data_IF_320517026702
#
_entry.id   IF_320517026702
#
_cell.length_a   1.000
_cell.length_b   1.000
_cell.length_c   1.000
_cell.angle_alpha   90.00
_cell.angle_beta   90.00
_cell.angle_gamma   90.00
#
_symmetry.space_group_name_H-M   'P 1'
#
loop_
_entity.id
_entity.type
_entity.pdbx_description
1 polymer ?
#
# COMPACT_ATOMS: atom_id res chain seq x y z
N UNK A 1 -33.95 -13.22 -17.01
CA UNK A 1 -33.99 -12.06 -16.35
C UNK A 1 -32.62 -11.21 -15.86
N UNK A 2 -31.81 -10.77 -16.55
CA UNK A 2 -30.29 -10.46 -15.93
C UNK A 2 -30.40 -9.47 -15.19
N UNK A 3 -30.17 -9.23 -14.00
CA UNK A 3 -30.17 -8.49 -13.13
C UNK A 3 -28.42 -7.66 -13.17
N UNK A 4 -28.66 -7.28 -14.15
CA UNK A 4 -27.12 -6.29 -14.42
C UNK A 4 -27.75 -4.79 -13.39
N UNK A 5 -27.40 -5.33 -12.20
CA UNK A 5 -27.02 -5.18 -10.85
C UNK A 5 -26.13 -3.68 -11.83
N UNK A 6 -26.41 -2.56 -11.35
CA UNK A 6 -26.01 -1.40 -11.98
C UNK A 6 -24.56 -1.37 -11.58
N UNK A 7 -23.70 -1.44 -12.45
CA UNK A 7 -22.57 -1.29 -12.50
C UNK A 7 -21.49 0.23 -11.67
N UNK A 8 -21.97 0.25 -10.50
CA UNK A 8 -21.29 1.60 -9.51
C UNK A 8 -20.50 1.50 -9.97
N UNK A 9 -20.03 2.42 -10.99
CA UNK A 9 -18.97 4.04 -10.93
C UNK A 9 -17.86 3.56 -9.72
N UNK A 10 -17.14 3.11 -9.70
CA UNK A 10 -15.81 3.31 -8.72
C UNK A 10 -15.04 4.75 -8.29
N UNK A 11 -16.07 5.93 -9.04
CA UNK A 11 -15.71 6.91 -8.85
C UNK A 11 -16.14 7.16 -7.24
N UNK A 12 -17.01 7.13 -6.61
CA UNK A 12 -17.43 7.08 -5.59
C UNK A 12 -17.38 5.72 -4.34
N UNK A 13 -16.12 4.89 -4.83
CA UNK A 13 -16.31 4.05 -4.25
C UNK A 13 -14.69 4.28 -3.61
N UNK A 14 -14.32 3.46 -2.29
CA UNK A 14 -13.20 3.55 -1.76
C UNK A 14 -12.17 2.79 -2.27
N UNK A 15 -11.52 2.80 -2.43
CA UNK A 15 -9.99 2.09 -2.77
C UNK A 15 -9.04 2.32 -1.65
N UNK A 16 -8.62 0.84 -1.10
CA UNK A 16 -7.74 0.11 0.08
C UNK A 16 -6.58 -0.11 -0.78
N UNK A 17 -5.35 0.59 -0.90
CA UNK A 17 -4.35 0.14 -1.13
C UNK A 17 -3.49 -0.03 0.29
N UNK A 18 -2.60 -1.34 0.36
CA UNK A 18 -2.35 -2.08 0.98
C UNK A 18 -1.27 -2.63 1.22
N UNK A 19 -0.03 -2.02 1.48
CA UNK A 19 1.16 -2.24 2.61
C UNK A 19 1.38 -3.00 3.19
N UNK A 20 2.75 -4.16 3.04
CA UNK A 20 2.65 -5.01 4.60
C UNK A 20 4.53 -4.44 4.50
N UNK A 21 4.96 -4.86 5.72
CA UNK A 21 6.40 -4.39 6.31
C UNK A 21 7.45 -5.66 6.12
N UNK A 22 7.13 -6.79 6.05
CA UNK A 22 7.49 -8.13 6.30
C UNK A 22 9.09 -8.22 6.39
N UNK A 23 9.88 -9.02 7.02
CA UNK A 23 9.59 -10.05 8.17
C UNK A 23 9.93 -9.67 9.88
N UNK A 24 9.50 -9.25 10.39
CA UNK A 24 9.60 -9.75 12.58
C UNK A 24 9.32 -8.79 13.48
N UNK A 25 8.75 -9.51 14.79
CA UNK A 25 7.52 -10.19 15.15
C UNK A 25 6.59 -9.04 14.77
N UNK A 26 5.41 -9.57 14.41
CA UNK A 26 4.39 -8.31 13.99
C UNK A 26 3.85 -7.96 12.43
N UNK A 27 3.33 -8.45 11.73
CA UNK A 27 3.47 -8.03 10.17
C UNK A 27 2.91 -6.40 10.61
N UNK A 28 3.67 -5.21 10.14
CA UNK A 28 2.91 -4.13 10.13
C UNK A 28 1.99 -3.66 8.89
N UNK A 29 0.97 -3.10 8.73
CA UNK A 29 0.57 -2.75 7.56
C UNK A 29 -0.20 -1.46 7.42
N UNK A 30 0.18 -0.69 6.54
CA UNK A 30 -0.36 0.44 5.99
C UNK A 30 -1.30 0.69 4.90
N UNK A 31 -2.48 1.47 5.55
CA UNK A 31 -3.88 1.31 4.20
C UNK A 31 -3.59 2.90 3.85
N UNK A 32 -3.82 3.35 2.52
CA UNK A 32 -3.92 3.98 2.13
C UNK A 32 -5.14 4.08 1.65
N UNK A 33 -6.42 4.93 2.20
CA UNK A 33 -7.65 4.67 1.69
C UNK A 33 -7.62 6.14 0.50
N UNK A 34 -8.15 6.03 -0.44
CA UNK A 34 -9.19 6.92 -1.64
C UNK A 34 -10.02 6.78 -1.58
N UNK A 35 -10.74 7.88 -2.26
CA UNK A 35 -12.25 7.78 -3.33
C UNK A 35 -11.35 7.47 -4.58
N UNK A 36 -11.87 6.86 -5.71
CA UNK A 36 -11.37 6.48 -6.66
C UNK A 36 -11.26 7.80 -7.87
N UNK A 37 -12.47 8.89 -7.14
CA UNK A 37 -12.34 10.13 -7.64
C UNK A 37 -11.19 10.34 -7.18
N UNK A 38 -10.34 10.37 -5.94
CA UNK A 38 -8.99 11.19 -5.66
C UNK A 38 -7.52 10.62 -6.09
N UNK A 39 -7.90 9.79 -6.65
CA UNK A 39 -6.47 8.90 -7.46
C UNK A 39 -6.10 9.59 -8.22
N UNK A 40 -6.64 10.68 -9.32
CA UNK A 40 -6.05 11.14 -10.20
C UNK A 40 -5.22 12.21 -9.49
N UNK A 41 -5.85 13.03 -8.83
CA UNK A 41 -5.13 14.11 -8.41
C UNK A 41 -3.77 14.21 -7.16
N UNK A 42 -4.09 13.48 -6.93
CA UNK A 42 -2.22 12.48 -6.09
C UNK A 42 -1.64 12.52 -7.17
N UNK A 43 -2.19 11.85 -8.31
CA UNK A 43 -1.12 11.53 -9.79
C UNK A 43 0.24 12.23 -10.14
N UNK A 44 0.25 13.52 -9.88
CA UNK A 44 1.05 14.66 -9.89
C UNK A 44 2.25 14.56 -8.60
N UNK A 45 2.08 14.21 -7.67
CA UNK A 45 2.65 14.27 -6.09
C UNK A 45 3.30 12.58 -6.62
N UNK A 46 2.76 11.44 -6.88
CA UNK A 46 3.39 10.26 -7.17
C UNK A 46 4.27 10.09 -8.25
N UNK A 47 3.99 11.00 -9.53
CA UNK A 47 4.90 11.31 -10.58
C UNK A 47 6.54 11.68 -10.16
N UNK A 48 6.25 12.26 -9.14
CA UNK A 48 7.76 13.65 -8.48
C UNK A 48 8.43 11.88 -7.79
N UNK A 49 7.23 11.28 -6.77
CA UNK A 49 7.99 10.35 -5.97
C UNK A 49 8.56 9.09 -6.91
N UNK A 50 7.66 8.35 -7.82
CA UNK A 50 7.82 6.88 -8.57
C UNK A 50 8.66 7.18 -9.88
N UNK A 51 8.64 8.73 -10.53
CA UNK A 51 9.27 9.14 -11.58
C UNK A 51 8.65 8.42 -13.06
N UNK A 52 9.15 8.06 -13.63
CA UNK A 52 8.47 7.58 -14.86
C UNK A 52 7.64 6.06 -14.72
N UNK A 53 7.85 5.25 -13.35
CA UNK A 53 7.13 4.06 -13.06
C UNK A 53 5.98 4.26 -13.28
N UNK A 54 5.25 5.64 -13.14
CA UNK A 54 3.45 6.02 -13.39
C UNK A 54 3.17 6.01 -14.99
N UNK A 55 4.41 6.44 -15.78
CA UNK A 55 3.90 6.62 -17.30
C UNK A 55 4.16 5.58 -17.92
N UNK A 56 5.19 4.49 -17.45
CA UNK A 56 5.41 2.55 -17.82
C UNK A 56 4.86 2.34 -17.27
N UNK A 57 3.52 1.73 -16.93
CA UNK A 57 2.91 0.20 -16.63
C UNK A 57 4.08 -0.89 -16.19
N UNK A 58 4.86 -0.45 -15.19
CA UNK A 58 6.12 -1.64 -14.98
C UNK A 58 5.25 -2.80 -15.13
N UNK A 59 5.97 -3.47 -16.56
CA UNK A 59 6.15 -4.98 -16.68
C UNK A 59 7.10 -5.53 -15.04
N UNK A 60 7.87 -5.02 -14.67
CA UNK A 60 8.37 -6.02 -13.57
C UNK A 60 8.05 -5.54 -12.53
N UNK A 61 8.14 -6.87 -10.93
CA UNK A 61 7.37 -6.44 -10.00
C UNK A 61 8.12 -5.28 -9.25
N UNK A 62 6.82 -4.46 -8.41
CA UNK A 62 7.03 -3.69 -7.59
C UNK A 62 8.16 -3.81 -6.48
N UNK A 63 9.51 -3.37 -6.28
CA UNK A 63 10.57 -3.45 -5.59
C UNK A 63 10.02 -3.61 -4.33
N UNK A 64 10.76 -4.41 -3.23
CA UNK A 64 9.86 -4.40 -1.54
C UNK A 64 10.86 -3.05 -1.46
N UNK A 65 10.27 -2.56 -0.21
CA UNK A 65 10.89 -1.21 0.22
C UNK A 65 12.46 -1.28 0.72
N UNK A 66 12.47 -2.35 1.02
CA UNK A 66 13.89 -2.85 1.88
C UNK A 66 15.36 -2.72 0.64
N UNK A 67 14.53 -3.07 -0.61
CA UNK A 67 14.89 -2.86 -2.05
C UNK A 67 15.60 -1.11 -1.88
N UNK A 68 14.65 -0.66 -1.77
CA UNK A 68 14.45 1.11 -1.84
C UNK A 68 15.47 2.08 -1.32
N UNK A 69 15.43 1.47 -0.14
CA UNK A 69 16.46 2.00 1.04
C UNK A 69 17.55 1.84 0.66
N UNK A 70 17.85 0.25 0.13
CA UNK A 70 19.28 -0.24 -0.15
C UNK A 70 19.83 0.22 -1.63
N UNK A 71 19.07 1.29 -2.01
CA UNK A 71 19.36 1.41 -3.37
C UNK A 71 19.57 0.01 -4.65
N UNK A 72 18.74 -0.86 -4.56
CA UNK A 72 18.77 -2.14 -5.42
C UNK A 72 17.16 -1.60 -6.10
N UNK A 73 17.47 -0.97 -6.91
CA UNK A 73 16.61 -1.10 -8.13
C UNK A 73 16.77 -1.47 -9.35
N UNK A 74 16.33 -1.77 -10.39
CA UNK A 74 15.93 -2.26 -11.70
C UNK A 74 17.17 -1.96 -12.46
N UNK A 75 17.27 -2.29 -13.94
CA UNK A 75 18.27 -2.41 -14.85
C UNK A 75 18.74 -1.14 -15.02
N UNK A 76 18.05 0.01 -15.02
CA UNK A 76 18.35 1.30 -15.19
C UNK A 76 19.28 2.30 -13.97
N UNK A 77 19.51 1.54 -13.32
CA UNK A 77 19.96 2.51 -12.11
C UNK A 77 21.80 1.66 -12.00
N UNK A 78 21.95 0.88 -13.12
CA UNK A 78 23.44 -0.49 -13.11
C UNK A 78 24.65 0.44 -12.97
N UNK A 79 24.57 2.28 -13.19
CA UNK A 79 25.59 2.85 -13.30
C UNK A 79 26.57 3.71 -11.88
N UNK A 80 25.27 3.35 -10.50
CA UNK A 80 25.94 3.99 -9.58
C UNK A 80 26.59 3.19 -8.76
N UNK A 81 28.28 3.50 -8.20
CA UNK A 81 28.46 2.71 -7.56
C UNK A 81 27.59 2.13 -5.56
N UNK A 82 28.10 1.65 -5.64
CA UNK A 82 27.42 0.58 -3.89
C UNK A 82 26.76 2.16 -2.84
N UNK A 83 27.12 2.87 -2.61
CA UNK A 83 27.17 3.95 -1.83
C UNK A 83 26.24 4.75 -2.26
N UNK A 84 26.25 5.33 -3.82
CA UNK A 84 25.51 6.43 -3.91
C UNK A 84 24.06 5.87 -4.47
N UNK A 85 23.70 4.65 -4.88
CA UNK A 85 23.01 3.95 -4.91
C UNK A 85 22.04 4.34 -3.47
N UNK A 86 22.61 3.60 -2.44
CA UNK A 86 22.12 3.31 -1.14
C UNK A 86 21.95 5.18 -0.38
N UNK A 87 22.69 6.20 -1.29
CA UNK A 87 22.40 7.36 -0.77
C UNK A 87 21.37 7.81 -1.18
N UNK A 88 21.09 7.81 -2.90
CA UNK A 88 19.64 7.57 -3.29
C UNK A 88 18.59 7.02 -3.04
N UNK A 89 18.36 5.90 -2.82
CA UNK A 89 17.80 4.68 -1.78
C UNK A 89 16.94 5.79 -0.68
N UNK A 90 17.92 6.11 0.54
CA UNK A 90 17.57 6.68 1.51
C UNK A 90 17.04 8.21 1.29
N UNK A 91 17.40 8.86 0.02
CA UNK A 91 16.59 9.98 -0.04
C UNK A 91 15.71 9.58 -0.62
N UNK A 92 15.35 8.56 -1.54
CA UNK A 92 13.52 8.70 -1.97
C UNK A 92 12.87 7.80 -0.98
N UNK A 93 13.52 7.04 0.17
CA UNK A 93 12.84 6.70 1.07
C UNK A 93 12.27 8.15 2.16
N UNK A 94 13.18 8.77 2.53
CA UNK A 94 12.91 10.09 3.10
C UNK A 94 11.66 10.78 2.31
N UNK A 95 11.57 11.05 0.98
CA UNK A 95 10.63 11.66 0.39
C UNK A 95 9.50 11.01 0.32
N UNK A 96 9.26 9.61 0.03
CA UNK A 96 8.19 9.04 -0.05
C UNK A 96 7.08 8.90 1.63
N UNK A 97 8.32 9.03 3.21
CA UNK A 97 7.67 9.25 4.40
C UNK A 97 7.14 10.59 4.49
N UNK A 98 7.59 11.64 3.98
CA UNK A 98 7.26 13.08 3.60
C UNK A 98 5.90 13.08 3.07
N UNK A 99 6.27 12.32 2.59
CA UNK A 99 4.50 12.56 1.59
C UNK A 99 3.49 11.76 1.84
N UNK A 100 3.40 10.92 2.65
CA UNK A 100 2.62 10.12 3.60
C UNK A 100 2.08 11.00 4.53
N UNK A 101 3.08 12.05 4.98
CA UNK A 101 2.14 12.79 5.75
C UNK A 101 1.31 13.61 5.33
N UNK A 102 1.30 13.97 4.03
CA UNK A 102 0.01 14.65 3.70
C UNK A 102 -0.80 14.16 3.05
N UNK A 103 -1.06 12.78 3.34
CA UNK A 103 -1.58 11.52 2.96
C UNK A 103 -2.86 12.28 3.85
N UNK A 104 -4.49 12.14 3.76
CA UNK A 104 -5.54 12.11 4.55
C UNK A 104 -5.46 11.41 5.72
N UNK A 105 -5.23 10.77 6.04
CA UNK A 105 -5.06 9.50 7.31
C UNK A 105 -4.30 8.00 6.71
N UNK A 106 -3.12 7.77 6.37
CA UNK A 106 -2.21 6.44 6.21
C UNK A 106 -2.82 5.82 7.81
N UNK A 107 -3.54 4.56 7.62
CA UNK A 107 -3.60 4.01 8.71
C UNK A 107 -2.92 2.89 8.89
N UNK A 108 -2.60 2.73 9.81
CA UNK A 108 -1.47 1.50 10.65
C UNK A 108 -1.55 0.51 11.45
N UNK A 109 -1.67 -0.67 11.10
CA UNK A 109 -2.00 -1.52 11.86
C UNK A 109 -1.08 -2.46 11.90
N UNK A 110 -0.65 -3.41 13.41
CA UNK A 110 -0.11 -4.28 13.83
C UNK A 110 -0.25 -5.50 13.92
N UNK A 111 -0.15 -6.41 13.07
CA UNK A 111 -0.99 -7.78 13.18
C UNK A 111 0.10 -8.92 13.36
N UNK A 112 -0.05 -10.12 14.48
CA UNK A 112 0.58 -11.05 15.08
C UNK A 112 0.84 -11.36 13.66
N UNK A 113 2.35 -12.54 13.89
CA UNK A 113 2.63 -12.84 13.00
C UNK A 113 2.08 -14.54 12.49
N UNK A 114 1.23 -14.47 11.40
CA UNK A 114 0.22 -15.55 11.29
C UNK A 114 0.83 -16.35 9.60
N UNK A 115 -0.03 -17.40 9.31
CA UNK A 115 0.27 -17.60 7.69
C UNK A 115 -0.33 -17.30 6.83
N UNK A 116 0.08 -16.98 6.07
CA UNK A 116 0.13 -15.59 4.99
C UNK A 116 -1.86 -15.44 4.23
N UNK A 117 -2.25 -16.51 4.54
CA UNK A 117 -3.56 -16.87 3.82
C UNK A 117 -4.46 -16.43 5.52
N UNK A 118 -4.29 -16.57 6.51
CA UNK A 118 -4.87 -15.95 7.53
C UNK A 118 -4.77 -14.79 7.86
N UNK A 119 -3.66 -14.38 7.45
CA UNK A 119 -3.02 -12.95 7.42
C UNK A 119 -4.13 -11.83 6.63
N UNK A 120 -4.36 -12.02 5.13
CA UNK A 120 -4.76 -12.12 4.38
C UNK A 120 -5.96 -11.63 4.32
N UNK A 121 -7.02 -13.09 4.52
CA UNK A 121 -8.09 -12.92 5.17
C UNK A 121 -8.51 -12.31 6.33
N UNK A 122 -8.03 -12.19 7.37
CA UNK A 122 -8.19 -11.25 8.72
C UNK A 122 -8.11 -9.57 7.94
N UNK A 123 -6.98 -9.36 7.55
CA UNK A 123 -6.62 -8.25 6.82
C UNK A 123 -8.70 -7.52 6.22
N UNK A 124 -8.32 -8.08 5.18
CA UNK A 124 -9.62 -8.40 4.30
C UNK A 124 -11.05 -8.63 5.05
N UNK A 125 -11.55 -8.33 6.14
CA UNK A 125 -11.86 -8.76 6.98
C UNK A 125 -12.15 -7.65 7.92
N UNK A 126 -10.73 -7.00 8.08
CA UNK A 126 -10.67 -5.86 8.67
C UNK A 126 -11.42 -4.74 8.04
N UNK A 127 -10.49 -4.37 7.04
CA UNK A 127 -11.12 -3.55 5.37
C UNK A 127 -12.55 -3.36 5.32
N UNK A 128 -12.94 -4.69 5.31
CA UNK A 128 -15.02 -4.61 5.12
C UNK A 128 -15.21 -3.48 6.78
N UNK A 129 -14.55 -4.02 7.69
CA UNK A 129 -15.29 -2.92 8.77
C UNK A 129 -14.96 -1.38 8.50
N UNK A 130 -13.96 -1.17 7.74
CA UNK A 130 -13.66 0.22 7.04
C UNK A 130 -14.75 1.20 6.22
N UNK A 131 -15.66 -0.11 5.63
CA UNK A 131 -15.99 0.42 4.44
C UNK A 131 -17.34 1.81 5.20
N UNK A 132 -17.24 1.66 6.32
CA UNK A 132 -18.14 3.01 6.95
C UNK A 132 -19.46 3.36 7.00
N UNK A 133 -20.21 2.51 6.62
CA UNK A 133 -21.78 2.44 5.89
C UNK A 133 -21.41 2.34 3.92
N UNK A 134 -20.40 2.48 3.72
CA UNK A 134 -20.20 2.64 2.21
C UNK A 134 -20.88 1.30 1.81
N UNK A 135 -21.53 0.43 0.83
CA UNK A 135 -22.01 -0.51 0.44
C UNK A 135 -21.19 -1.79 0.02
N UNK A 136 -20.07 -1.17 -0.74
CA UNK A 136 -18.73 -1.64 -1.45
C UNK A 136 -17.11 -1.03 -1.22
N UNK A 137 -16.42 -1.32 -1.45
CA UNK A 137 -14.79 -1.09 -1.95
C UNK A 137 -14.04 -1.84 -2.52
N UNK A 138 -12.65 -1.31 -3.10
CA UNK A 138 -12.00 -2.18 -2.98
C UNK A 138 -10.53 -2.04 -2.61
N UNK A 139 -9.81 -3.26 -2.22
CA UNK A 139 -8.92 -3.65 -1.86
C UNK A 139 -7.89 -3.72 -2.78
N UNK A 140 -6.72 -3.52 -3.00
CA UNK A 140 -5.17 -4.37 -3.48
C UNK A 140 -4.25 -4.17 -3.13
N UNK A 141 -3.58 -5.66 -2.73
CA UNK A 141 -2.87 -5.83 -1.94
C UNK A 141 -1.77 -6.63 -2.89
N UNK A 142 -0.11 -6.62 -2.49
CA UNK A 142 0.73 -7.18 -2.78
C UNK A 142 0.98 -8.59 -1.74
N UNK A 143 0.69 -10.02 -2.78
CA UNK A 143 0.78 -10.92 -1.61
C UNK A 143 1.91 -11.64 -2.66
N UNK A 144 2.07 -13.21 -1.87
CA UNK A 144 3.27 -13.93 -2.37
C UNK A 144 3.07 -14.16 -4.00
N UNK A 145 1.77 -14.27 -4.61
CA UNK A 145 1.43 -14.75 -5.81
C UNK A 145 1.59 -13.32 -7.09
N UNK A 146 1.62 -11.90 -6.20
CA UNK A 146 1.56 -11.07 -6.86
C UNK A 146 0.78 -9.98 -6.50
N UNK A 147 0.50 -9.15 -7.21
CA UNK A 147 -0.55 -7.95 -6.93
C UNK A 147 -1.83 -8.96 -7.07
N UNK A 148 -2.75 -8.29 -6.17
CA UNK A 148 -4.17 -9.38 -6.21
C UNK A 148 -5.35 -7.53 -5.72
N UNK A 149 -6.19 -7.97 -6.23
CA UNK A 149 -7.26 -7.36 -6.37
C UNK A 149 -8.81 -8.07 -5.72
N UNK A 150 -9.22 -7.19 -4.85
CA UNK A 150 -10.19 -7.82 -4.06
C UNK A 150 -12.01 -6.79 -3.92
N UNK A 151 -12.74 -7.69 -3.98
CA UNK A 151 -13.88 -6.61 -3.36
C UNK A 151 -13.85 -6.48 -2.23
N UNK A 152 -14.52 -5.51 -1.28
CA UNK A 152 -14.91 -5.48 -0.43
C UNK A 152 -16.72 -4.92 -0.42
N UNK A 153 -17.25 -6.14 0.98
CA UNK A 153 -18.63 -6.14 0.72
C UNK A 153 -19.29 -5.25 2.11
N UNK A 154 -20.17 -5.38 2.60
CA UNK A 154 -20.86 -4.97 3.78
C UNK A 154 -21.36 -6.13 4.56
N UNK A 155 -20.87 -7.44 3.86
CA UNK A 155 -21.98 -8.47 4.02
C UNK A 155 -20.67 -10.00 4.05
N UNK A 156 -19.16 -8.90 4.17
CA UNK A 156 -18.18 -9.27 4.43
C UNK A 156 -16.75 -9.77 2.99
N UNK A 157 -15.71 -9.86 3.05
CA UNK A 157 -14.50 -9.84 1.88
C UNK A 157 -15.43 -10.85 1.00
N UNK A 158 -15.43 -10.32 -0.27
CA UNK A 158 -14.88 -11.31 -1.44
C UNK A 158 -13.97 -11.73 -1.04
N UNK A 159 -13.32 -13.32 -0.95
CA UNK A 159 -11.96 -13.56 -0.81
C UNK A 159 -11.72 -14.05 -2.35
N UNK A 160 -12.58 -14.06 -3.34
CA UNK A 160 -12.46 -14.43 -4.49
C UNK A 160 -11.14 -13.52 -5.58
N UNK A 161 -10.32 -12.99 -5.72
CA UNK A 161 -9.31 -12.36 -6.17
C UNK A 161 -9.97 -12.24 -8.00
N UNK A 162 -10.31 -10.14 -8.30
CA UNK A 162 -10.60 -9.96 -8.97
C UNK A 162 -10.07 -10.12 -10.34
N UNK A 163 -10.23 -10.62 -11.30
CA UNK A 163 -9.53 -10.93 -12.50
C UNK A 163 -9.48 -9.16 -13.16
N UNK A 164 -8.77 -8.97 -13.85
CA UNK A 164 -7.90 -7.94 -14.54
C UNK A 164 -9.41 -7.66 -15.39
N UNK A 165 -9.52 -7.98 -16.20
CA UNK A 165 -10.85 -7.88 -16.58
C UNK A 165 -12.56 -7.32 -16.17
N UNK A 166 -12.26 -7.56 -14.80
CA UNK A 166 -13.18 -7.20 -14.17
C UNK A 166 -14.36 -6.14 -13.98
N UNK A 167 -15.76 -5.99 -14.24
CA UNK A 167 -16.73 -4.53 -14.65
C UNK A 167 -15.81 -3.50 -13.75
N UNK A 168 -15.47 -4.07 -12.43
CA UNK A 168 -14.93 -2.72 -11.33
C UNK A 168 -13.57 -2.23 -11.64
N UNK A 169 -12.53 -3.21 -12.07
CA UNK A 169 -11.25 -2.35 -12.33
C UNK A 169 -11.18 -1.83 -13.91
N UNK A 170 -12.07 -2.31 -14.32
CA UNK A 170 -12.37 -1.65 -15.86
C UNK A 170 -13.30 -0.04 -16.18
N UNK A 171 -13.82 -0.03 -14.70
CA UNK A 171 -14.77 1.28 -14.24
C UNK A 171 -13.68 2.41 -13.05
N UNK A 172 -12.67 1.64 -13.01
CA UNK A 172 -11.55 2.70 -12.30
C UNK A 172 -11.48 3.97 -13.12
N UNK A 173 -10.96 5.19 -12.50
CA UNK A 173 -10.70 6.34 -13.16
C UNK A 173 -9.77 6.70 -13.94
N UNK A 174 -8.35 5.75 -13.77
CA UNK A 174 -7.44 5.37 -14.24
C UNK A 174 -6.86 3.71 -14.84
N UNK A 175 -5.86 3.42 -15.15
CA UNK A 175 -5.81 1.87 -15.68
C UNK A 175 -5.84 1.47 -13.75
N UNK A 176 -6.27 0.11 -13.74
CA UNK A 176 -5.68 -0.46 -12.64
C UNK A 176 -4.07 -0.27 -12.41
N UNK A 177 -3.17 -0.96 -12.89
CA UNK A 177 -1.59 -0.79 -13.34
C UNK A 177 -1.37 0.52 -12.80
N UNK A 178 -2.10 1.79 -12.88
CA UNK A 178 -1.16 2.99 -12.43
C UNK A 178 -1.61 3.43 -11.08
N UNK A 179 -2.69 2.65 -10.28
CA UNK A 179 -2.95 2.61 -8.59
C UNK A 179 -2.46 1.80 -7.94
N UNK A 180 -1.92 0.38 -8.67
CA UNK A 180 -1.47 -0.62 -8.22
C UNK A 180 -0.08 0.16 -7.83
N UNK A 181 0.40 0.57 -8.32
CA UNK A 181 2.16 1.41 -8.08
C UNK A 181 1.79 2.25 -6.93
N UNK A 182 0.61 2.61 -6.28
CA UNK A 182 0.71 3.01 -4.83
C UNK A 182 1.13 2.19 -3.60
N UNK A 183 1.06 0.77 -3.97
CA UNK A 183 1.60 -0.12 -3.06
C UNK A 183 2.75 0.18 -2.86
N UNK A 184 3.75 0.73 -3.83
CA UNK A 184 5.09 1.23 -2.96
C UNK A 184 5.18 2.43 -1.82
N UNK A 185 4.45 3.63 -2.15
CA UNK A 185 4.58 4.30 -0.68
C UNK A 185 3.73 3.62 0.35
N UNK A 186 2.51 2.71 0.14
CA UNK A 186 2.01 2.17 1.09
C UNK A 186 3.40 0.80 1.86
N UNK A 187 3.98 0.22 1.09
CA UNK A 187 4.78 -0.43 1.35
C UNK A 187 6.09 0.04 2.18
N UNK A 188 6.22 1.58 1.59
CA UNK A 188 7.63 1.84 2.70
C UNK A 188 6.92 2.30 4.01
N UNK A 189 5.33 3.20 3.80
CA UNK A 189 4.84 3.29 4.88
C UNK A 189 5.07 2.31 5.98
N UNK A 190 4.39 1.13 5.74
CA UNK A 190 4.86 0.17 6.64
C UNK A 190 5.68 -0.34 6.80
N UNK A 191 6.79 -0.47 6.62
CA UNK A 191 8.61 -0.86 7.07
C UNK A 191 8.94 0.03 7.84
N UNK A 192 8.14 1.69 7.40
CA UNK A 192 8.74 2.25 8.17
C UNK A 192 8.31 3.10 9.83
N UNK A 193 6.70 2.68 9.70
CA UNK A 193 6.39 1.86 10.94
C UNK A 193 6.52 1.05 12.10
N UNK A 194 7.47 -0.39 11.32
CA UNK A 194 7.94 -1.47 11.81
C UNK A 194 8.99 -1.03 12.31
N UNK A 195 9.86 0.01 11.52
CA UNK A 195 11.34 0.06 12.02
C UNK A 195 11.22 1.53 13.18
N UNK A 196 10.27 2.18 12.98
CA UNK A 196 9.90 2.94 14.55
C UNK A 196 9.64 2.28 15.43
N UNK A 197 8.95 1.43 16.18
CA UNK A 197 8.59 0.27 16.65
C UNK A 197 9.68 -0.36 17.31
N UNK A 198 10.87 -0.63 16.27
CA UNK A 198 11.15 -2.09 16.74
C UNK A 198 12.60 -0.96 16.95
N UNK A 199 12.98 0.02 16.64
CA UNK A 199 14.27 1.44 17.05
C UNK A 199 13.13 2.49 17.77
N UNK A 200 12.70 2.18 18.93
CA UNK A 200 12.43 3.79 19.52
C UNK A 200 13.28 4.63 20.12
N UNK A 201 14.16 4.19 20.28
CA UNK A 201 15.61 4.64 20.84
C UNK A 201 16.16 5.75 19.36
N UNK A 202 16.27 7.19 19.49
CA UNK A 202 17.18 7.46 17.82
C UNK A 202 18.27 7.33 17.66
N UNK A 203 19.18 6.34 18.84
CA UNK A 203 20.49 6.21 18.22
C UNK A 203 20.46 5.23 17.90
N UNK A 204 19.45 4.36 17.61
CA UNK A 204 19.46 2.75 16.96
C UNK A 204 18.61 2.97 15.26
N UNK A 205 17.63 4.16 15.14
CA UNK A 205 16.53 4.52 14.73
C UNK A 205 17.59 4.45 12.85
N UNK A 206 17.18 3.78 11.76
CA UNK A 206 17.67 3.97 10.34
C UNK A 206 17.58 5.35 10.01
N UNK A 207 19.06 6.02 9.13
CA UNK A 207 19.12 7.59 8.65
C UNK A 207 18.22 8.03 8.17
N UNK A 208 17.08 7.24 7.19
CA UNK A 208 16.35 7.34 6.26
C UNK A 208 14.98 7.83 6.93
N UNK A 209 14.59 7.25 8.29
CA UNK A 209 13.66 7.24 8.43
C UNK A 209 13.47 8.71 9.59
N UNK A 210 12.50 9.13 9.20
CA UNK A 210 12.24 10.51 9.91
C UNK A 210 12.11 10.08 11.65
N UNK A 211 11.88 11.54 12.65
CA UNK A 211 12.48 10.94 13.79
C UNK A 211 11.06 11.06 14.18
N UNK A 212 9.85 11.76 13.88
CA UNK A 212 8.68 12.30 14.12
C UNK A 212 7.92 11.28 12.75
N UNK A 213 7.30 10.34 12.83
CA UNK A 213 6.11 9.64 11.75
C UNK A 213 4.48 9.71 12.79
N UNK A 214 3.68 11.05 12.05
CA UNK A 214 2.70 10.83 13.23
C UNK A 214 2.05 9.71 13.01
N UNK A 215 1.65 9.11 12.49
CA UNK A 215 0.75 8.18 11.31
C UNK A 215 1.54 6.78 12.34
N UNK A 216 2.57 6.50 12.74
CA UNK A 216 3.33 5.21 12.83
C UNK A 216 2.98 4.56 14.20
N UNK A 217 2.07 5.18 14.94
CA UNK A 217 2.09 4.96 16.18
C UNK A 217 0.75 4.24 16.31
N UNK A 218 0.18 4.12 15.50
CA UNK A 218 -1.43 3.44 15.45
C UNK A 218 -1.67 1.74 16.03
N UNK A 219 -1.57 1.25 17.10
CA UNK A 219 -2.20 0.08 17.55
C UNK A 219 -2.91 -0.38 17.71
N UNK A 220 -3.47 -0.98 16.13
CA UNK A 220 -5.20 -1.29 15.89
C UNK A 220 -4.71 -3.35 16.23
N UNK A 221 -3.71 -3.80 17.15
CA UNK A 221 -3.62 -4.84 17.14
C UNK A 221 -4.41 -5.84 17.69
N UNK A 222 -5.87 -4.92 18.76
CA UNK A 222 -6.86 -5.07 19.26
C UNK A 222 -8.31 -5.01 18.45
N UNK A 223 -7.70 -4.89 17.57
CA UNK A 223 -9.56 -4.89 16.70
C UNK A 223 -9.34 -6.30 15.32
N UNK A 224 -8.21 -6.29 15.22
CA UNK A 224 -7.68 -7.35 14.22
C UNK A 224 -8.06 -8.76 14.56
N UNK A 225 -8.66 -8.70 16.39
CA UNK A 225 -8.69 -10.68 16.70
C UNK A 225 -9.78 -10.89 17.39
N UNK A 226 -10.88 -10.17 16.70
CA UNK A 226 -12.47 -10.29 16.78
C UNK A 226 -13.15 -10.75 15.45
#
# INVERSE_FOLDING_TARGET
MSNADEIRIPRDEPIFIVGTSGRLPLRTICVLELMGSEVPWYRHRWITLLGDRLRIATTEPIPHPSRIVNGKYGARTRSVNVRAAQALGQQCARRFAEALDEFPKPLIAHMPKQHSQQAEQRMLRWLCTRLAGRPSGLAVIHTSQGITWYRLTTDGPVLEPLPPESPALMALPCPAAEVELLLTPAKLGAYAAYQHRCYPHVSYRPTWLPLELPWADEDIAQEILT
#
